data_IF_718037606250
#
_entry.id   IF_718037606250
#
_cell.length_a   1.000
_cell.length_b   1.000
_cell.length_c   1.000
_cell.angle_alpha   90.00
_cell.angle_beta   90.00
_cell.angle_gamma   90.00
#
_symmetry.space_group_name_H-M   'P 1'
#
loop_
_entity.id
_entity.type
_entity.pdbx_description
1 polymer ?
#
# COMPACT_ATOMS: atom_id res chain seq x y z
N UNK A 1 3.71 -13.30 -13.00
CA UNK A 1 1.97 -12.72 -12.34
C UNK A 1 1.54 -14.17 -11.47
N UNK A 2 1.76 -15.12 -11.65
CA UNK A 2 1.45 -16.44 -10.88
C UNK A 2 2.28 -16.86 -9.89
N UNK A 3 3.88 -16.56 -9.54
CA UNK A 3 4.65 -16.88 -8.64
C UNK A 3 3.66 -15.46 -7.62
N UNK A 4 3.60 -14.11 -8.19
CA UNK A 4 2.95 -13.00 -7.33
C UNK A 4 1.61 -13.45 -6.45
N UNK A 5 0.72 -13.97 -7.26
CA UNK A 5 -0.52 -14.33 -6.57
C UNK A 5 -0.55 -15.34 -5.53
N UNK A 6 0.30 -16.83 -5.73
CA UNK A 6 0.85 -17.90 -4.96
C UNK A 6 1.38 -17.25 -3.87
N UNK A 7 2.38 -16.37 -4.21
CA UNK A 7 3.47 -15.52 -2.89
C UNK A 7 2.37 -14.26 -2.17
N UNK A 8 1.64 -13.75 -2.56
CA UNK A 8 0.95 -12.49 -2.25
C UNK A 8 -0.16 -13.17 -0.69
N UNK A 9 -0.73 -14.71 -0.89
CA UNK A 9 -1.56 -14.74 -0.03
C UNK A 9 -1.28 -16.28 -0.56
N UNK A 10 -1.25 -17.53 0.57
CA UNK A 10 -0.56 -18.88 0.11
C UNK A 10 -2.89 -19.42 0.53
N UNK A 11 -3.17 -19.90 -0.31
CA UNK A 11 -4.23 -20.91 0.10
C UNK A 11 -5.46 -20.32 0.13
N UNK A 12 -5.89 -18.95 -0.43
CA UNK A 12 -7.00 -18.24 -0.70
C UNK A 12 -7.53 -17.99 -1.85
N UNK A 13 -6.35 -17.82 -2.92
CA UNK A 13 -7.22 -17.65 -4.00
C UNK A 13 -6.76 -19.80 -4.85
N UNK A 14 -6.32 -20.11 -4.28
CA UNK A 14 -5.82 -21.77 -4.74
C UNK A 14 -7.26 -22.28 -5.46
N UNK A 15 -8.39 -22.08 -4.70
CA UNK A 15 -10.03 -22.72 -5.77
C UNK A 15 -9.92 -22.26 -7.08
N UNK A 16 -9.35 -20.62 -6.94
CA UNK A 16 -10.03 -19.99 -8.57
C UNK A 16 -8.22 -19.99 -9.04
N UNK A 17 -7.64 -19.76 -8.39
CA UNK A 17 -6.03 -20.07 -9.43
C UNK A 17 -5.55 -21.07 -9.34
N UNK A 18 -6.18 -21.83 -9.20
CA UNK A 18 -5.30 -23.37 -9.15
C UNK A 18 -5.95 -23.76 -10.94
N UNK A 19 -7.16 -23.92 -11.78
CA UNK A 19 -7.09 -24.13 -12.61
C UNK A 19 -6.70 -23.09 -13.52
N UNK A 20 -6.38 -22.17 -13.11
CA UNK A 20 -5.40 -20.58 -14.11
C UNK A 20 -4.39 -21.28 -14.45
N UNK A 21 -3.13 -21.93 -13.15
CA UNK A 21 -2.25 -22.29 -12.58
C UNK A 21 -1.62 -23.41 -13.50
N UNK A 22 -2.76 -24.55 -13.66
CA UNK A 22 -2.94 -25.72 -14.84
C UNK A 22 -2.45 -25.34 -16.01
N UNK A 23 -3.49 -24.22 -16.41
CA UNK A 23 -3.27 -24.19 -17.72
C UNK A 23 -2.43 -23.50 -18.24
N UNK A 24 -2.00 -22.36 -17.33
CA UNK A 24 -0.47 -21.84 -17.83
C UNK A 24 1.13 -23.00 -17.71
N UNK A 25 0.95 -24.05 -16.86
CA UNK A 25 1.94 -24.67 -16.87
C UNK A 25 1.82 -25.47 -17.77
N UNK A 26 0.42 -25.99 -18.94
CA UNK A 26 0.20 -26.57 -19.98
C UNK A 26 0.90 -25.64 -21.20
N UNK A 27 0.46 -24.64 -21.00
CA UNK A 27 0.77 -23.77 -22.20
C UNK A 27 2.86 -23.13 -21.86
N UNK A 28 3.50 -23.28 -21.22
CA UNK A 28 4.36 -23.21 -20.85
C UNK A 28 5.35 -24.21 -20.95
N UNK A 29 5.06 -25.30 -21.71
CA UNK A 29 5.51 -26.73 -21.57
C UNK A 29 6.00 -27.47 -20.58
N UNK A 30 4.71 -27.62 -19.58
CA UNK A 30 4.27 -28.93 -18.63
C UNK A 30 5.52 -28.71 -17.20
N UNK A 31 5.06 -29.46 -16.15
CA UNK A 31 5.60 -29.27 -15.23
C UNK A 31 7.36 -28.99 -15.10
N UNK A 32 8.38 -30.03 -16.22
CA UNK A 32 9.89 -29.58 -16.39
C UNK A 32 10.29 -28.26 -16.61
N UNK A 33 9.13 -27.87 -17.99
CA UNK A 33 9.60 -26.68 -18.19
C UNK A 33 9.24 -25.05 -17.18
N UNK A 34 8.57 -25.82 -16.24
CA UNK A 34 7.43 -24.55 -14.96
C UNK A 34 8.53 -25.11 -13.93
N UNK A 35 9.21 -26.11 -13.47
CA UNK A 35 9.98 -26.35 -12.43
C UNK A 35 11.56 -25.28 -12.63
N UNK A 36 12.02 -25.23 -13.90
CA UNK A 36 12.62 -24.61 -14.77
C UNK A 36 12.65 -22.92 -14.57
N UNK A 37 11.28 -22.65 -15.04
CA UNK A 37 11.01 -21.29 -14.37
C UNK A 37 11.58 -20.68 -12.86
N UNK A 38 10.48 -21.61 -11.91
CA UNK A 38 11.03 -21.81 -10.58
C UNK A 38 12.07 -21.60 -9.99
N UNK A 39 13.21 -21.99 -10.70
CA UNK A 39 14.36 -22.26 -10.30
C UNK A 39 15.15 -21.06 -10.39
N UNK A 40 14.60 -20.23 -11.91
CA UNK A 40 15.55 -19.23 -12.82
C UNK A 40 14.84 -18.14 -12.48
N UNK A 41 13.69 -18.00 -12.00
CA UNK A 41 12.67 -16.20 -11.46
C UNK A 41 12.58 -16.80 -9.86
N UNK A 42 13.06 -16.04 -8.82
CA UNK A 42 12.97 -15.41 -7.85
C UNK A 42 12.49 -14.30 -7.30
N UNK A 43 11.25 -14.35 -7.12
CA UNK A 43 10.83 -12.83 -6.50
C UNK A 43 11.20 -12.91 -4.58
N UNK A 44 12.17 -12.03 -4.54
CA UNK A 44 12.36 -11.84 -3.07
C UNK A 44 11.39 -10.58 -2.48
N UNK A 45 10.55 -10.96 -1.15
CA UNK A 45 9.74 -9.48 -1.01
C UNK A 45 10.37 -9.43 0.32
N UNK A 46 11.11 -8.26 0.59
CA UNK A 46 11.46 -8.17 2.06
C UNK A 46 10.69 -7.03 2.93
N UNK A 47 10.50 -7.26 3.62
CA UNK A 47 9.80 -6.21 4.78
C UNK A 47 8.56 -6.46 4.69
N UNK A 48 8.04 -8.20 4.11
CA UNK A 48 6.43 -8.78 4.37
C UNK A 48 5.78 -8.61 6.04
N UNK A 49 4.83 -7.68 6.48
CA UNK A 49 4.45 -8.12 7.32
C UNK A 49 3.77 -9.47 7.64
N UNK A 50 3.25 -10.18 8.51
CA UNK A 50 2.63 -11.36 8.50
C UNK A 50 1.24 -10.87 8.81
N UNK A 51 0.33 -11.41 7.86
CA UNK A 51 -0.77 -11.29 8.14
C UNK A 51 -1.41 -12.76 8.29
N UNK A 52 -2.46 -12.92 9.39
CA UNK A 52 -3.06 -14.14 9.57
C UNK A 52 -4.05 -14.78 9.03
N UNK A 53 -3.58 -16.01 7.78
CA UNK A 53 -4.47 -16.48 7.04
C UNK A 53 -5.56 -16.76 7.11
N UNK A 54 -6.15 -16.86 8.46
CA UNK A 54 -7.94 -16.81 8.74
C UNK A 54 -8.66 -15.54 8.84
N UNK A 55 -7.75 -14.66 9.40
CA UNK A 55 -8.28 -13.03 9.16
C UNK A 55 -8.51 -12.56 8.22
N UNK A 56 -7.36 -13.18 6.95
CA UNK A 56 -7.37 -12.44 5.65
C UNK A 56 -8.45 -13.19 4.89
N UNK A 57 -9.12 -14.69 4.92
CA UNK A 57 -9.64 -15.12 4.45
C UNK A 57 -11.30 -14.86 4.67
N UNK A 58 -10.88 -14.51 6.31
CA UNK A 58 -12.49 -13.89 6.21
C UNK A 58 -13.12 -12.81 6.09
N UNK A 59 -11.87 -11.52 5.89
CA UNK A 59 -11.94 -10.49 5.30
C UNK A 59 -12.28 -10.82 3.65
N UNK A 60 -11.54 -11.53 3.32
CA UNK A 60 -11.42 -11.39 1.48
C UNK A 60 -13.34 -12.49 1.08
N UNK A 61 -13.45 -13.05 1.78
CA UNK A 61 -14.66 -13.17 2.33
C UNK A 61 -15.75 -12.48 1.92
N UNK A 62 -15.73 -11.90 3.28
CA UNK A 62 -16.44 -10.23 3.32
C UNK A 62 -17.01 -9.47 2.37
N UNK A 63 -15.97 -9.24 1.47
CA UNK A 63 -15.59 -8.49 0.34
C UNK A 63 -16.56 -9.23 -0.77
N UNK A 64 -16.38 -11.04 -0.75
CA UNK A 64 -16.92 -11.31 -1.98
C UNK A 64 -18.31 -12.00 -2.13
N UNK A 65 -18.83 -12.01 -0.50
CA UNK A 65 -20.09 -11.81 -0.34
C UNK A 65 -21.11 -10.99 -0.30
N UNK A 66 -20.24 -9.46 0.24
CA UNK A 66 -20.81 -8.74 0.10
C UNK A 66 -21.58 -8.44 1.61
N UNK A 67 -20.46 -8.76 2.72
CA UNK A 67 -21.16 -9.15 3.80
C UNK A 67 -20.45 -8.37 4.97
N UNK A 68 -21.14 -8.25 6.06
CA UNK A 68 -20.51 -7.20 7.04
C UNK A 68 -19.37 -8.08 8.30
N UNK A 69 -18.55 -7.64 8.67
CA UNK A 69 -17.37 -7.93 9.41
C UNK A 69 -17.54 -7.15 10.48
N UNK A 70 -17.31 -7.95 11.64
CA UNK A 70 -16.61 -7.67 12.90
C UNK A 70 -15.18 -7.68 13.05
N UNK A 71 -14.74 -6.66 13.47
CA UNK A 71 -13.29 -6.59 13.22
C UNK A 71 -13.05 -5.78 15.06
N UNK A 72 -11.67 -6.86 15.35
CA UNK A 72 -10.68 -5.74 16.59
C UNK A 72 -9.45 -5.82 15.88
N UNK A 73 -9.16 -4.57 15.80
CA UNK A 73 -8.33 -3.82 14.83
C UNK A 73 -7.29 -3.29 16.02
N UNK A 74 -6.03 -3.22 16.09
CA UNK A 74 -4.96 -2.87 16.86
C UNK A 74 -4.86 -1.42 16.02
N UNK A 75 -4.85 -0.14 16.45
CA UNK A 75 -4.24 1.14 16.32
C UNK A 75 -2.88 1.40 16.81
N UNK A 76 -2.09 0.97 15.76
CA UNK A 76 -0.81 1.12 16.09
C UNK A 76 -0.04 3.09 16.27
N UNK A 77 -0.65 3.73 15.71
CA UNK A 77 -1.05 5.28 15.87
C UNK A 77 -1.27 5.51 17.66
N UNK A 78 -2.10 5.29 17.64
CA UNK A 78 -2.63 5.08 19.18
C UNK A 78 -2.15 3.87 20.47
N UNK A 79 -1.56 3.11 19.74
CA UNK A 79 -1.06 2.08 20.69
C UNK A 79 -2.65 1.38 21.55
N UNK A 80 -3.68 1.18 20.68
CA UNK A 80 -5.24 0.65 21.01
C UNK A 80 -5.66 -0.28 20.15
N UNK A 81 -6.20 -1.12 21.05
CA UNK A 81 -7.47 -2.07 20.31
C UNK A 81 -8.81 -1.13 20.28
N UNK A 82 -9.44 -1.56 19.02
CA UNK A 82 -10.86 -1.31 18.52
C UNK A 82 -11.60 -2.23 18.39
N UNK A 83 -12.97 -2.48 18.43
CA UNK A 83 -14.00 -2.83 18.13
C UNK A 83 -14.60 -1.96 16.71
N UNK A 84 -14.87 -2.83 15.76
CA UNK A 84 -15.57 -1.97 14.72
C UNK A 84 -16.43 -2.82 13.67
N UNK A 85 -17.39 -2.44 13.31
CA UNK A 85 -18.30 -3.43 12.17
C UNK A 85 -18.12 -2.67 10.98
N UNK A 86 -17.50 -2.94 9.85
CA UNK A 86 -17.30 -2.35 8.92
C UNK A 86 -17.89 -3.24 7.57
N UNK A 87 -18.32 -2.45 6.45
CA UNK A 87 -18.68 -2.87 5.22
C UNK A 87 -17.66 -2.56 4.41
N UNK A 88 -17.10 -3.92 4.23
CA UNK A 88 -15.71 -4.11 3.31
C UNK A 88 -16.39 -3.97 1.53
N UNK A 89 -15.18 -3.39 1.37
CA UNK A 89 -15.94 -2.97 0.01
C UNK A 89 -14.46 -3.40 -1.31
N UNK A 90 -13.40 -3.23 -0.96
CA UNK A 90 -12.34 -4.30 -1.72
C UNK A 90 -10.76 -4.32 -1.07
N UNK A 91 -10.20 -5.32 -0.79
CA UNK A 91 -8.75 -5.58 -0.58
C UNK A 91 -8.11 -4.72 -1.96
N UNK A 92 -7.01 -4.37 -0.90
CA UNK A 92 -5.55 -3.69 -1.70
C UNK A 92 -4.36 -4.10 -1.14
N UNK A 93 -3.50 -4.85 -2.36
CA UNK A 93 -2.34 -4.99 -1.91
C UNK A 93 -1.06 -3.74 -1.87
N UNK A 94 -0.49 -3.37 -1.39
CA UNK A 94 0.34 -2.21 -1.81
C UNK A 94 1.80 -2.50 -0.50
N UNK A 95 3.04 -2.02 -1.33
CA UNK A 95 3.92 -1.95 -0.63
C UNK A 95 4.16 -3.15 0.27
N UNK A 96 3.70 -4.50 -0.47
CA UNK A 96 3.80 -6.15 0.76
C UNK A 96 2.59 -6.10 1.37
N UNK A 97 2.04 -5.01 1.76
CA UNK A 97 0.94 -5.35 2.35
C UNK A 97 -0.35 -5.30 2.31
N UNK A 98 -1.56 -5.93 2.73
CA UNK A 98 -2.66 -6.20 2.77
C UNK A 98 -3.78 -5.06 3.08
N UNK A 99 -4.66 -4.18 2.72
CA UNK A 99 -5.39 -3.27 3.34
C UNK A 99 -6.74 -3.61 2.53
N UNK A 100 -8.12 -3.47 3.75
CA UNK A 100 -9.51 -3.92 3.44
C UNK A 100 -9.93 -1.91 3.48
N UNK A 101 -10.54 -1.45 2.25
CA UNK A 101 -10.98 -0.41 2.43
C UNK A 101 -12.53 -1.13 2.69
N UNK A 102 -13.73 -0.15 3.46
CA UNK A 102 -14.73 -0.53 3.83
C UNK A 102 -15.07 0.92 4.84
N UNK A 103 -16.24 1.02 4.70
CA UNK A 103 -17.41 1.76 5.40
C UNK A 103 -17.71 1.08 7.00
N UNK A 104 -17.08 2.19 7.71
CA UNK A 104 -16.61 1.99 9.25
C UNK A 104 -18.07 2.63 10.20
N UNK A 105 -18.72 1.57 10.30
CA UNK A 105 -19.94 1.90 10.93
C UNK A 105 -19.96 3.06 12.09
N UNK A 106 -19.09 2.44 12.89
CA UNK A 106 -18.44 3.35 14.12
C UNK A 106 -18.54 4.36 13.95
N UNK A 107 -17.78 5.15 13.30
CA UNK A 107 -17.08 6.53 12.39
C UNK A 107 -17.90 6.90 10.96
N UNK A 108 -18.86 6.61 10.90
CA UNK A 108 -19.39 6.88 9.84
C UNK A 108 -19.05 7.30 8.77
N UNK A 109 -17.94 6.57 8.48
CA UNK A 109 -16.91 7.32 7.04
C UNK A 109 -16.19 5.91 6.71
N UNK A 110 -15.38 6.18 5.19
CA UNK A 110 -14.62 5.40 4.49
C UNK A 110 -13.36 5.31 5.34
N UNK A 111 -12.95 4.11 5.82
CA UNK A 111 -11.51 3.79 5.99
C UNK A 111 -10.83 2.31 5.55
N UNK A 112 -9.15 2.71 5.53
CA UNK A 112 -8.59 1.83 5.25
C UNK A 112 -8.03 0.84 6.26
N UNK A 113 -8.37 -0.48 6.42
CA UNK A 113 -7.52 -1.09 7.62
C UNK A 113 -6.45 -1.84 7.01
N UNK A 114 -5.00 -1.46 7.74
CA UNK A 114 -4.09 -2.98 7.70
C UNK A 114 -4.81 -4.19 7.98
N UNK A 115 -4.75 -4.88 7.16
CA UNK A 115 -5.10 -5.99 7.41
C UNK A 115 -4.36 -7.38 8.20
N UNK A 116 -2.88 -6.80 8.27
CA UNK A 116 -2.12 -7.55 9.44
C UNK A 116 -2.52 -6.78 11.16
N UNK A 117 -2.75 -5.94 11.05
CA UNK A 117 -3.52 -5.39 11.99
C UNK A 117 -4.69 -5.69 12.90
N UNK A 118 -5.47 -6.67 11.66
CA UNK A 118 -6.99 -7.35 12.41
C UNK A 118 -6.21 -8.32 13.46
N UNK A 119 -6.65 -7.80 14.59
CA UNK A 119 -6.52 -9.23 15.33
C UNK A 119 -7.34 -10.37 15.77
N UNK A 120 -8.96 -10.22 15.33
CA UNK A 120 -9.82 -10.92 14.83
C UNK A 120 -10.92 -10.57 14.20
N UNK A 121 -11.49 -11.17 13.09
CA UNK A 121 -12.76 -10.99 12.28
C UNK A 121 -13.84 -12.05 12.23
N UNK A 122 -14.78 -11.97 12.31
CA UNK A 122 -16.35 -12.24 11.94
C UNK A 122 -17.41 -12.08 11.37
N UNK A 123 -17.82 -12.96 10.52
CA UNK A 123 -18.64 -12.60 9.58
C UNK A 123 -19.97 -11.72 10.34
N UNK A 124 -20.56 -11.06 9.77
CA UNK A 124 -22.20 -10.63 10.60
C UNK A 124 -22.80 -10.45 9.64
N UNK A 125 -24.44 -11.27 9.90
CA UNK A 125 -25.68 -11.01 9.25
C UNK A 125 -25.34 -9.26 9.06
N UNK A 126 -26.73 -9.27 8.45
CA UNK A 126 -27.03 -8.02 7.51
C UNK A 126 -26.56 -7.43 6.83
N UNK A 127 -27.77 -6.03 6.14
CA UNK A 127 -27.08 -5.65 4.88
C UNK A 127 -25.85 -4.77 4.85
N UNK A 128 -24.82 -5.21 3.81
CA UNK A 128 -24.05 -4.37 3.42
C UNK A 128 -24.31 -3.12 2.87
N UNK A 129 -23.30 -1.86 3.53
CA UNK A 129 -23.51 -0.62 3.14
C UNK A 129 -22.70 -0.73 1.65
N UNK A 130 -23.24 -0.31 0.36
CA UNK A 130 -22.12 -0.15 -0.73
C UNK A 130 -21.77 0.83 -1.15
N UNK A 131 -20.76 1.46 -1.52
CA UNK A 131 -20.23 2.86 -1.89
C UNK A 131 -19.92 2.31 -3.18
N UNK A 132 -20.65 3.72 -3.74
CA UNK A 132 -19.76 3.87 -5.25
C UNK A 132 -18.67 3.62 -5.75
N UNK A 133 -17.93 2.85 -6.68
CA UNK A 133 -17.00 2.92 -6.91
C UNK A 133 -16.15 4.49 -7.44
N UNK A 134 -16.57 5.02 -7.94
CA UNK A 134 -16.28 6.81 -7.96
C UNK A 134 -16.02 7.19 -6.54
N UNK A 135 -16.81 7.24 -5.35
CA UNK A 135 -16.40 7.66 -4.03
C UNK A 135 -15.21 6.58 -3.32
N UNK A 136 -15.34 5.85 -3.94
CA UNK A 136 -13.68 5.08 -2.84
C UNK A 136 -12.54 5.13 -4.06
N UNK A 137 -12.60 5.78 -5.46
CA UNK A 137 -11.31 5.84 -5.65
C UNK A 137 -11.35 7.13 -5.53
N UNK A 138 -11.69 8.00 -5.46
CA UNK A 138 -11.45 9.34 -5.05
C UNK A 138 -11.02 9.36 -3.29
N UNK A 139 -11.35 8.59 -2.53
CA UNK A 139 -11.14 8.38 -1.19
C UNK A 139 -9.77 8.09 -1.40
N UNK A 140 -9.32 7.22 -1.98
CA UNK A 140 -7.62 6.55 -2.25
C UNK A 140 -7.02 7.04 -3.22
N UNK A 141 -7.50 7.51 -4.77
CA UNK A 141 -6.26 8.03 -5.62
C UNK A 141 -6.36 9.16 -4.97
N UNK A 142 -6.63 9.87 -4.49
CA UNK A 142 -6.34 11.38 -4.76
C UNK A 142 -4.86 12.34 -4.34
N UNK A 143 -3.83 10.92 -4.15
CA UNK A 143 -2.39 11.46 -4.05
C UNK A 143 -1.64 10.18 -3.53
N UNK A 144 -0.03 10.52 -3.22
CA UNK A 144 1.12 9.68 -2.67
C UNK A 144 0.67 8.91 -2.11
N UNK A 145 0.43 7.55 -2.16
CA UNK A 145 0.41 6.92 -0.64
C UNK A 145 -0.69 6.05 -0.84
N UNK A 146 -1.32 5.06 0.52
CA UNK A 146 -2.58 4.32 0.29
C UNK A 146 -3.13 5.26 1.44
N UNK A 147 -2.65 6.23 2.25
CA UNK A 147 -3.58 6.42 2.97
C UNK A 147 -5.03 7.80 2.51
N UNK A 148 -5.72 7.92 2.69
CA UNK A 148 -7.18 8.33 2.30
C UNK A 148 -7.22 9.65 2.92
N UNK A 149 -7.47 10.83 1.86
CA UNK A 149 -7.35 12.20 1.86
C UNK A 149 -8.14 13.00 0.82
N UNK A 150 -9.10 13.93 1.02
CA UNK A 150 -10.37 14.63 0.32
C UNK A 150 -9.10 15.71 -0.41
N UNK A 151 -8.45 16.51 0.47
CA UNK A 151 -7.56 17.82 -0.18
C UNK A 151 -5.85 17.06 -0.15
N UNK A 152 -5.72 17.42 -1.66
CA UNK A 152 -4.62 17.12 -2.34
C UNK A 152 -3.81 18.37 -2.53
N UNK A 153 -2.55 18.24 -1.84
CA UNK A 153 -1.19 19.37 -2.14
C UNK A 153 -0.22 18.82 -3.17
N UNK A 154 0.45 19.66 -3.59
CA UNK A 154 1.49 19.17 -4.40
C UNK A 154 3.15 19.33 -4.12
N UNK A 155 3.94 18.47 -3.72
CA UNK A 155 4.93 18.38 -3.52
C UNK A 155 6.07 18.60 -4.11
N UNK A 156 7.18 19.55 -3.99
CA UNK A 156 8.14 19.53 -5.46
C UNK A 156 9.26 19.07 -4.57
N UNK A 157 10.01 17.97 -4.75
CA UNK A 157 11.42 17.37 -4.14
C UNK A 157 12.38 17.63 -5.03
N UNK A 158 13.83 18.21 -4.73
CA UNK A 158 14.68 18.05 -5.66
C UNK A 158 15.88 16.64 -5.01
N UNK A 159 16.42 16.14 -6.16
CA UNK A 159 17.39 15.10 -6.05
C UNK A 159 18.15 15.37 -6.08
N UNK A 160 19.45 14.86 -6.05
CA UNK A 160 20.95 15.24 -5.92
C UNK A 160 21.43 14.59 -7.66
N UNK A 161 22.50 14.77 -8.55
CA UNK A 161 22.46 14.39 -9.96
C UNK A 161 22.94 12.44 -9.76
N UNK A 162 23.45 11.98 -8.19
CA UNK A 162 23.59 11.17 -8.07
C UNK A 162 22.01 10.18 -7.96
N UNK A 163 21.50 10.67 -7.11
CA UNK A 163 19.85 9.81 -6.78
C UNK A 163 19.29 10.04 -8.20
N UNK A 164 19.52 10.93 -8.25
CA UNK A 164 18.44 11.18 -10.15
C UNK A 164 18.57 9.76 -11.03
N UNK A 165 19.43 9.38 -10.88
CA UNK A 165 20.24 8.62 -12.11
C UNK A 165 18.97 7.07 -11.54
N UNK A 166 18.62 6.63 -10.72
CA UNK A 166 17.45 5.98 -10.01
C UNK A 166 16.30 6.68 -9.82
N UNK A 167 15.59 7.88 -9.47
CA UNK A 167 14.21 8.13 -9.26
C UNK A 167 14.23 8.45 -10.46
N UNK A 168 14.96 9.22 -11.47
CA UNK A 168 14.32 9.24 -13.06
C UNK A 168 13.49 7.84 -13.79
N UNK A 169 14.10 7.28 -13.29
CA UNK A 169 13.45 5.67 -13.71
C UNK A 169 11.82 5.29 -12.50
N UNK A 170 11.85 5.82 -11.33
CA UNK A 170 10.55 5.53 -11.16
C UNK A 170 9.09 6.27 -11.03
N UNK A 171 8.07 5.82 -11.35
CA UNK A 171 6.95 6.44 -11.33
C UNK A 171 5.98 6.15 -10.17
N UNK A 172 6.60 7.51 -9.15
CA UNK A 172 5.71 7.59 -7.22
C UNK A 172 3.78 7.62 -7.67
N UNK A 173 3.69 8.41 -8.47
CA UNK A 173 1.95 8.85 -8.76
C UNK A 173 1.97 8.88 -10.65
N UNK A 174 0.50 8.61 -10.64
CA UNK A 174 -0.14 8.55 -12.28
C UNK A 174 0.87 10.00 -12.72
N UNK A 175 0.48 11.28 -11.80
CA UNK A 175 0.10 12.54 -12.18
C UNK A 175 1.49 12.92 -12.09
N UNK A 176 2.25 12.88 -11.81
CA UNK A 176 4.02 13.28 -11.71
C UNK A 176 4.13 14.20 -12.32
N UNK A 177 5.23 15.21 -12.03
CA UNK A 177 5.53 15.98 -13.14
C UNK A 177 6.90 15.49 -12.60
N UNK A 178 8.17 16.24 -13.94
CA UNK A 178 9.43 15.77 -13.03
C UNK A 178 10.51 16.80 -14.59
N UNK A 179 11.18 17.55 -14.00
CA UNK A 179 12.40 17.34 -14.58
C UNK A 179 13.58 17.17 -14.71
N UNK A 180 14.53 17.25 -15.23
CA UNK A 180 15.85 17.53 -15.00
C UNK A 180 16.67 18.72 -15.41
N UNK A 181 17.47 19.31 -14.36
CA UNK A 181 18.24 21.07 -14.16
C UNK A 181 19.36 20.50 -14.54
N UNK A 182 20.24 21.75 -14.96
CA UNK A 182 21.59 21.75 -15.92
C UNK A 182 22.60 21.15 -14.94
N UNK A 183 22.55 21.36 -13.78
CA UNK A 183 23.58 20.62 -12.81
C UNK A 183 23.03 19.22 -12.81
N UNK A 184 22.49 18.53 -13.29
CA UNK A 184 22.31 17.10 -13.61
C UNK A 184 20.81 16.75 -12.14
N UNK A 185 21.12 17.39 -11.36
CA UNK A 185 20.03 17.35 -10.21
C UNK A 185 18.33 17.15 -10.89
N UNK A 186 17.67 16.51 -10.34
CA UNK A 186 16.26 15.60 -11.15
C UNK A 186 15.33 16.64 -9.80
N UNK A 187 14.03 17.16 -10.60
CA UNK A 187 12.65 17.82 -9.69
C UNK A 187 11.78 16.83 -10.07
N UNK A 188 11.68 16.32 -8.67
CA UNK A 188 9.68 15.42 -8.97
C UNK A 188 8.83 16.78 -8.27
N UNK A 189 7.67 16.89 -8.79
CA UNK A 189 6.65 16.94 -8.45
C UNK A 189 5.35 16.02 -8.19
N UNK A 190 4.88 15.78 -7.30
CA UNK A 190 4.36 14.64 -6.62
C UNK A 190 2.90 15.11 -5.80
N UNK A 191 1.75 14.72 -6.14
CA UNK A 191 0.54 14.76 -5.40
C UNK A 191 0.31 14.19 -4.16
N UNK A 192 -0.09 14.67 -2.91
CA UNK A 192 -0.26 13.78 -2.13
C UNK A 192 -1.31 14.37 -0.87
N UNK A 193 -2.13 13.51 -0.06
CA UNK A 193 -3.28 13.66 0.62
C UNK A 193 -2.83 13.71 2.06
N UNK A 194 -1.66 12.76 2.10
CA UNK A 194 -1.20 12.82 4.03
C UNK A 194 0.54 12.77 3.37
N UNK A 195 1.11 13.29 4.23
CA UNK A 195 2.88 13.47 4.34
C UNK A 195 3.47 12.76 4.92
N UNK A 196 2.82 11.57 5.93
CA UNK A 196 3.44 10.60 6.29
C UNK A 196 4.29 9.94 5.24
N UNK A 197 3.65 9.05 4.40
CA UNK A 197 4.47 8.45 3.17
C UNK A 197 5.80 8.69 2.54
N UNK A 198 5.16 9.87 2.03
CA UNK A 198 5.86 10.99 1.50
C UNK A 198 7.11 11.22 2.59
N UNK A 199 6.68 11.70 3.33
CA UNK A 199 8.27 12.29 4.72
C UNK A 199 9.12 10.87 4.68
N UNK A 200 8.73 9.59 4.88
CA UNK A 200 9.49 8.04 4.77
C UNK A 200 9.72 8.36 3.51
N UNK A 201 9.41 8.39 2.27
CA UNK A 201 10.15 7.75 1.06
C UNK A 201 11.13 9.15 1.07
N UNK A 202 11.45 10.24 1.27
CA UNK A 202 12.18 11.36 1.13
C UNK A 202 13.37 11.32 1.99
N UNK A 203 13.06 10.45 3.11
CA UNK A 203 14.55 10.24 4.43
C UNK A 203 15.08 9.12 3.95
N UNK A 204 14.71 8.00 3.27
CA UNK A 204 15.50 6.89 2.66
C UNK A 204 16.50 7.29 1.36
N UNK A 205 16.39 8.72 1.31
CA UNK A 205 17.45 9.53 0.13
C UNK A 205 18.35 10.40 1.00
N UNK A 206 18.10 10.09 2.30
CA UNK A 206 19.17 11.38 3.22
C UNK A 206 19.27 12.68 2.59
N UNK A 207 20.44 12.59 2.82
CA UNK A 207 21.00 14.36 1.91
C UNK A 207 20.81 14.46 0.49
N UNK A 208 20.05 13.21 -0.42
CA UNK A 208 20.64 13.27 -1.42
C UNK A 208 18.62 14.00 -2.03
N UNK A 209 18.21 14.24 -1.40
CA UNK A 209 16.56 14.64 -1.35
C UNK A 209 16.74 16.00 -0.33
N UNK A 210 15.92 16.84 -0.79
CA UNK A 210 15.61 18.06 -0.74
C UNK A 210 14.35 18.25 -1.12
N UNK A 211 13.02 18.79 0.00
CA UNK A 211 11.79 19.34 -0.12
C UNK A 211 12.05 20.89 -0.48
N UNK A 212 11.54 21.03 -1.84
CA UNK A 212 11.39 22.34 -1.81
C UNK A 212 10.28 22.97 -1.55
N UNK A 213 9.36 22.69 -1.86
CA UNK A 213 7.48 22.42 -0.83
C UNK A 213 6.75 21.80 -0.76
N UNK A 214 5.72 22.04 -0.35
CA UNK A 214 5.69 23.35 0.88
C UNK A 214 6.36 23.34 1.89
N UNK A 215 6.35 24.14 2.43
CA UNK A 215 7.06 24.73 3.43
C UNK A 215 6.80 23.42 4.80
N UNK A 216 5.74 23.30 4.79
CA UNK A 216 4.77 22.46 6.20
C UNK A 216 5.62 21.00 6.13
N UNK A 217 5.70 20.65 4.82
CA UNK A 217 6.49 19.18 4.16
C UNK A 217 8.31 19.09 4.68
N UNK A 218 8.78 20.53 4.17
CA UNK A 218 10.27 20.82 4.03
C UNK A 218 10.55 20.79 5.88
N UNK A 219 9.97 21.85 6.72
CA UNK A 219 9.90 21.82 8.05
C UNK A 219 10.11 20.49 8.77
N UNK A 220 8.63 19.66 8.28
CA UNK A 220 8.43 18.05 9.01
C UNK A 220 9.95 17.04 8.70
N UNK A 221 10.06 17.02 7.55
CA UNK A 221 11.60 16.18 7.09
C UNK A 221 12.83 17.01 7.87
N UNK A 222 12.67 18.18 8.04
CA UNK A 222 13.83 18.69 8.10
C UNK A 222 13.91 18.41 9.93
N UNK A 223 12.82 18.35 10.82
CA UNK A 223 12.39 18.26 11.90
C UNK A 223 13.43 16.62 12.63
N UNK A 224 12.49 15.69 11.29
CA UNK A 224 12.91 14.25 11.49
C UNK A 224 14.78 13.96 11.15
N UNK A 225 15.12 14.73 9.98
CA UNK A 225 16.79 14.93 9.94
C UNK A 225 17.38 14.61 11.37
N UNK A 226 16.81 16.16 12.29
CA UNK A 226 17.22 16.62 13.15
C UNK A 226 17.30 15.38 14.61
N UNK A 227 16.27 15.12 15.00
CA UNK A 227 16.22 14.47 15.49
C UNK A 227 17.07 12.91 15.63
N UNK A 228 17.15 12.46 13.82
CA UNK A 228 18.14 11.83 14.14
C UNK A 228 19.36 12.09 13.95
N UNK A 229 19.72 12.94 13.62
CA UNK A 229 21.01 13.24 13.94
C UNK A 229 21.48 13.61 15.51
N UNK A 230 20.51 13.99 16.41
CA UNK A 230 21.01 13.87 17.55
C UNK A 230 21.35 12.55 18.34
N UNK A 231 20.70 11.54 17.39
CA UNK A 231 20.94 9.83 18.22
C UNK A 231 22.34 9.32 18.00
N UNK A 232 22.83 10.10 17.01
CA UNK A 232 24.26 9.76 16.75
C UNK A 232 25.59 10.64 17.21
N UNK A 233 25.48 11.46 17.95
CA UNK A 233 26.32 12.80 18.67
C UNK A 233 25.96 12.31 20.32
#
# INVERSE_FOLDING_TARGET
MQTLLSELQPGLLDPHVGPLQERLKHVLGGEPAWKSIERRIRIFQPERRLTDPEHFSTIALAVIRRSRVWIRHYNRRENRQTERVISPQRLIHYRDNWYVDGYCHLREDLRSFAVDAILEAELRDGRMRIVPDVELDEHLGAGYGIFPGREVEWATIKFSPEAARWVSKQSWHPEQKSRTEQDGSYVLEVPYAKDEELVMEVLKFGPDAEVLSPDSLRARVAGRLDAAAKQYR
#
